data_IF_554876834536
#
_entry.id   IF_554876834536
#
_cell.length_a   1.000
_cell.length_b   1.000
_cell.length_c   1.000
_cell.angle_alpha   90.00
_cell.angle_beta   90.00
_cell.angle_gamma   90.00
#
_symmetry.space_group_name_H-M   'P 1'
#
loop_
_entity.id
_entity.type
_entity.pdbx_description
1 polymer ?
#
# COMPACT_ATOMS: atom_id res chain seq x y z
N UNK A 1 -12.07 25.76 3.53
CA UNK A 1 -12.79 24.43 2.22
C UNK A 1 -12.07 24.35 1.61
N UNK A 2 -11.02 23.81 0.98
CA UNK A 2 -10.15 23.58 -0.32
C UNK A 2 -10.71 22.16 -0.61
N UNK A 3 -11.13 22.10 -2.00
CA UNK A 3 -11.94 21.27 -2.73
C UNK A 3 -11.14 19.87 -3.02
N UNK A 4 -11.56 18.59 -2.66
CA UNK A 4 -10.85 17.60 -2.74
C UNK A 4 -10.37 17.18 -4.79
N UNK A 5 -11.23 17.75 -5.22
CA UNK A 5 -10.97 17.77 -7.00
C UNK A 5 -9.44 18.14 -7.54
N UNK A 6 -8.63 18.41 -6.73
CA UNK A 6 -7.58 18.72 -7.56
C UNK A 6 -6.55 17.65 -6.75
N UNK A 7 -7.00 17.18 -6.08
CA UNK A 7 -5.29 16.00 -5.52
C UNK A 7 -5.95 14.74 -5.79
N UNK A 8 -6.97 14.32 -6.75
CA UNK A 8 -7.39 13.15 -7.33
C UNK A 8 -6.76 13.33 -8.82
N UNK A 9 -6.52 14.26 -9.11
CA UNK A 9 -6.42 14.98 -10.77
C UNK A 9 -4.31 14.52 -10.77
N UNK A 10 -3.89 14.92 -9.77
CA UNK A 10 -2.47 14.63 -9.77
C UNK A 10 -1.94 12.95 -9.48
N UNK A 11 -2.87 12.29 -8.38
CA UNK A 11 -2.23 11.29 -8.15
C UNK A 11 -2.69 10.23 -8.73
N UNK A 12 -3.51 10.03 -9.41
CA UNK A 12 -4.21 9.35 -10.20
C UNK A 12 -3.33 9.41 -12.03
N UNK A 13 -2.74 10.14 -12.48
CA UNK A 13 -1.24 9.79 -13.82
C UNK A 13 -0.12 9.30 -12.68
N UNK A 14 0.26 10.17 -11.58
CA UNK A 14 1.60 9.60 -10.74
C UNK A 14 1.60 8.20 -10.24
N UNK A 15 0.29 7.49 -9.81
CA UNK A 15 0.57 6.24 -8.91
C UNK A 15 0.06 5.26 -10.69
N UNK A 16 -0.30 5.44 -11.16
CA UNK A 16 -1.69 4.51 -12.30
C UNK A 16 0.04 4.29 -13.58
N UNK A 17 0.32 5.77 -13.40
CA UNK A 17 1.84 5.58 -14.57
C UNK A 17 2.83 4.74 -13.96
N UNK A 18 3.29 5.34 -12.61
CA UNK A 18 5.01 4.54 -11.96
C UNK A 18 4.35 3.02 -11.52
N UNK A 19 3.12 2.52 -11.30
CA UNK A 19 2.72 1.52 -11.15
C UNK A 19 2.55 0.41 -12.25
N UNK A 20 1.98 1.19 -13.47
CA UNK A 20 2.33 0.40 -15.04
C UNK A 20 3.77 0.46 -15.38
N UNK A 21 4.35 1.35 -15.28
CA UNK A 21 5.39 1.48 -15.89
C UNK A 21 6.82 0.81 -15.31
N UNK A 22 6.15 0.74 -13.97
CA UNK A 22 6.86 -0.42 -13.33
C UNK A 22 6.83 -1.75 -13.41
N UNK A 23 5.44 -2.27 -13.54
CA UNK A 23 5.28 -3.83 -13.98
C UNK A 23 5.47 -3.74 -15.20
N UNK A 24 5.69 -2.75 -16.11
CA UNK A 24 6.54 -2.71 -17.45
C UNK A 24 7.98 -3.52 -17.74
N UNK A 25 8.43 -2.38 -16.88
CA UNK A 25 9.80 -2.23 -16.35
C UNK A 25 10.67 -3.41 -16.05
N UNK A 26 10.16 -3.57 -14.82
CA UNK A 26 10.29 -4.73 -13.84
C UNK A 26 10.53 -6.02 -14.81
N UNK A 27 9.72 -6.63 -15.48
CA UNK A 27 9.94 -7.85 -16.66
C UNK A 27 9.22 -8.69 -15.28
N UNK A 28 7.94 -8.03 -14.70
CA UNK A 28 7.32 -9.26 -13.81
C UNK A 28 6.42 -10.03 -14.57
N UNK A 29 7.31 -11.15 -15.45
CA UNK A 29 6.31 -11.80 -16.57
C UNK A 29 6.58 -13.54 -15.61
N UNK A 30 7.01 -13.54 -14.29
CA UNK A 30 6.26 -14.68 -13.31
C UNK A 30 5.21 -14.52 -13.02
N UNK A 31 4.19 -15.71 -14.03
CA UNK A 31 2.70 -15.63 -13.76
C UNK A 31 2.23 -15.10 -12.39
N UNK A 32 2.81 -15.67 -11.51
CA UNK A 32 3.20 -15.66 -10.00
C UNK A 32 3.30 -14.30 -9.38
N UNK A 33 4.25 -13.96 -9.80
CA UNK A 33 4.63 -12.40 -9.50
C UNK A 33 3.62 -11.28 -9.60
N UNK A 34 3.61 -11.61 -10.99
CA UNK A 34 2.59 -10.52 -11.95
C UNK A 34 0.87 -10.55 -11.26
N UNK A 35 0.50 -11.77 -11.01
CA UNK A 35 -1.08 -12.31 -10.22
C UNK A 35 -0.52 -11.69 -8.55
N UNK A 36 0.14 -11.32 -7.88
CA UNK A 36 0.37 -10.64 -7.00
C UNK A 36 0.29 -9.22 -6.81
N UNK A 37 1.14 -8.91 -7.31
CA UNK A 37 1.50 -7.18 -8.23
C UNK A 37 0.23 -6.77 -8.19
N UNK A 38 -0.47 -7.06 -9.21
CA UNK A 38 -1.85 -6.66 -9.42
C UNK A 38 -2.75 -6.81 -8.55
N UNK A 39 -2.98 -8.16 -7.41
CA UNK A 39 -3.77 -8.46 -6.40
C UNK A 39 -3.79 -7.07 -5.52
N UNK A 40 -2.02 -6.64 -5.23
CA UNK A 40 -1.73 -5.90 -4.71
C UNK A 40 -2.22 -4.03 -4.78
N UNK A 41 -1.90 -4.57 -6.26
CA UNK A 41 -2.42 -2.44 -6.60
C UNK A 41 -3.90 -2.69 -6.48
N UNK A 42 -4.68 -3.45 -6.81
CA UNK A 42 -6.42 -3.68 -7.06
C UNK A 42 -6.55 -3.59 -5.61
N UNK A 43 -6.02 -3.88 -4.24
CA UNK A 43 -6.15 -3.57 -3.22
C UNK A 43 -6.31 -2.23 -2.60
N UNK A 44 -4.77 -1.79 -2.72
CA UNK A 44 -4.87 -0.03 -2.26
C UNK A 44 -5.54 1.09 -3.35
N UNK A 45 -5.97 0.42 -4.66
CA UNK A 45 -6.66 1.27 -4.89
C UNK A 45 -8.69 1.01 -4.41
N UNK A 46 -8.42 0.11 -4.04
CA UNK A 46 -10.23 -0.57 -3.22
C UNK A 46 -10.28 0.70 -1.51
N UNK A 47 -9.04 0.21 -0.74
CA UNK A 47 -8.84 0.95 0.17
C UNK A 47 -8.95 2.60 -0.05
N UNK A 48 -7.93 2.94 -0.53
CA UNK A 48 -8.14 4.20 -0.97
C UNK A 48 -9.41 5.08 -1.65
N UNK A 49 -10.56 3.98 -2.56
CA UNK A 49 -11.85 4.16 -2.84
C UNK A 49 -12.33 4.34 -1.38
N UNK A 50 -12.76 3.31 -0.69
CA UNK A 50 -12.83 2.96 0.42
C UNK A 50 -13.16 4.35 1.35
N UNK A 51 -11.97 4.66 1.42
CA UNK A 51 -11.55 5.40 2.68
C UNK A 51 -11.82 7.20 1.64
N UNK A 52 -11.74 7.85 0.70
CA UNK A 52 -11.25 9.29 -0.07
C UNK A 52 -12.24 9.78 0.83
N UNK A 53 -13.45 9.63 0.97
CA UNK A 53 -14.76 10.47 1.32
C UNK A 53 -14.64 10.40 2.13
N UNK A 54 -14.14 9.91 3.59
CA UNK A 54 -14.39 9.70 5.20
C UNK A 54 -13.65 11.14 5.67
N UNK A 55 -12.88 11.13 4.76
CA UNK A 55 -11.57 12.63 5.73
C UNK A 55 -11.02 12.37 6.32
N UNK A 56 -10.73 13.19 7.13
CA UNK A 56 -9.75 12.83 8.76
C UNK A 56 -10.42 11.72 9.40
N UNK A 57 -11.57 11.64 9.56
CA UNK A 57 -12.84 10.12 10.06
C UNK A 57 -12.13 8.42 10.20
N UNK A 58 -12.10 8.41 9.24
CA UNK A 58 -11.31 7.17 8.47
C UNK A 58 -10.15 6.95 10.08
N UNK A 59 -10.01 7.56 10.46
CA UNK A 59 -9.14 7.44 11.66
C UNK A 59 -9.32 7.24 13.04
N UNK A 60 -11.05 7.26 13.40
CA UNK A 60 -11.70 7.76 14.51
C UNK A 60 -12.38 6.30 14.42
N UNK A 61 -12.40 5.49 13.88
CA UNK A 61 -13.19 4.35 13.68
C UNK A 61 -12.25 3.12 15.00
N UNK A 62 -13.70 2.87 15.64
CA UNK A 62 -12.99 2.00 16.86
C UNK A 62 -12.42 0.87 15.71
N UNK A 63 -11.16 0.36 16.00
CA UNK A 63 -10.46 -0.78 15.37
C UNK A 63 -10.03 -1.53 15.85
N UNK A 64 -9.59 -3.11 15.36
CA UNK A 64 -9.08 -3.91 15.90
C UNK A 64 -7.81 -3.65 16.29
N UNK A 65 -7.11 -4.40 17.68
CA UNK A 65 -5.99 -4.11 18.14
C UNK A 65 -4.81 -3.94 17.01
N UNK A 66 -4.70 -4.90 16.38
CA UNK A 66 -3.28 -5.07 15.31
C UNK A 66 -3.98 -3.80 14.05
N UNK A 67 -5.33 -3.35 13.76
CA UNK A 67 -5.10 -2.23 12.84
C UNK A 67 -4.46 -0.84 14.00
N UNK A 68 -5.07 -1.18 14.80
CA UNK A 68 -4.98 0.27 15.88
C UNK A 68 -3.69 0.21 15.93
N UNK A 69 -2.49 -1.23 16.26
CA UNK A 69 -1.37 -1.15 16.46
C UNK A 69 -0.33 -0.57 15.30
N UNK A 70 -1.03 -1.09 13.74
CA UNK A 70 -0.19 -0.21 12.94
C UNK A 70 -0.47 1.32 12.91
N UNK A 71 -1.58 1.52 12.94
CA UNK A 71 -1.93 2.94 12.86
C UNK A 71 -1.92 3.91 13.60
N UNK A 72 -1.02 3.48 14.72
CA UNK A 72 -0.93 3.94 16.49
C UNK A 72 0.20 5.53 15.93
N UNK A 73 -0.09 6.51 16.35
CA UNK A 73 0.43 7.66 16.27
C UNK A 73 0.90 8.25 14.93
N UNK A 74 0.02 8.08 14.09
CA UNK A 74 -0.01 8.10 12.47
C UNK A 74 0.96 7.35 11.56
N UNK A 75 1.20 5.85 12.15
CA UNK A 75 2.04 5.03 11.74
C UNK A 75 3.34 5.28 11.78
N UNK A 76 3.63 6.23 12.92
CA UNK A 76 4.98 6.06 14.17
C UNK A 76 5.57 5.61 14.78
N UNK A 77 4.82 3.82 15.18
CA UNK A 77 5.25 3.37 15.61
C UNK A 77 6.05 2.28 14.88
N UNK A 78 6.81 1.29 15.57
CA UNK A 78 7.71 0.26 14.84
C UNK A 78 6.88 -0.30 14.43
N UNK A 79 5.69 -1.31 14.47
CA UNK A 79 4.94 -1.66 13.58
C UNK A 79 4.33 -0.61 12.32
N UNK A 80 4.22 0.25 12.47
CA UNK A 80 3.56 1.25 11.33
C UNK A 80 4.48 1.78 10.50
N UNK A 81 5.88 1.95 10.83
CA UNK A 81 7.24 2.25 10.11
C UNK A 81 7.50 0.95 9.01
N UNK A 82 7.39 -0.24 9.99
CA UNK A 82 7.49 -1.36 9.16
C UNK A 82 6.70 -1.74 8.24
N UNK A 83 5.58 -1.23 8.86
CA UNK A 83 4.07 -1.46 7.71
C UNK A 83 4.82 -0.86 6.14
N UNK A 84 4.97 0.60 6.87
CA UNK A 84 5.42 2.02 5.62
C UNK A 84 6.33 1.81 5.02
N UNK A 85 7.42 1.12 5.66
CA UNK A 85 8.72 0.36 4.79
C UNK A 85 8.15 -0.40 3.98
N UNK A 86 7.48 -2.02 4.39
CA UNK A 86 7.13 -2.61 3.44
C UNK A 86 6.07 -2.13 2.13
N UNK A 87 5.41 -1.18 2.36
CA UNK A 87 4.39 -0.60 1.27
C UNK A 87 5.06 0.36 0.25
N UNK A 88 6.07 1.20 0.88
CA UNK A 88 6.68 2.13 -0.31
C UNK A 88 8.43 1.33 -0.65
N UNK A 89 8.59 0.63 0.09
CA UNK A 89 10.61 0.81 -0.29
C UNK A 89 10.60 -0.60 -1.12
N UNK A 90 9.56 -1.53 -0.67
CA UNK A 90 9.57 -2.92 -1.16
C UNK A 90 9.56 -2.54 -3.28
N UNK A 91 8.59 -2.28 -3.39
CA UNK A 91 8.70 -1.58 -5.14
C UNK A 91 9.74 -1.06 -5.60
N UNK A 92 10.87 0.18 -4.81
CA UNK A 92 11.82 0.71 -5.19
C UNK A 92 12.70 -0.51 -5.13
N UNK A 93 12.75 -1.08 -4.06
CA UNK A 93 13.82 -2.09 -3.87
C UNK A 93 14.00 -3.39 -4.71
N UNK A 94 12.42 -3.51 -4.92
CA UNK A 94 12.80 -4.77 -6.73
C UNK A 94 12.94 -4.09 -7.81
N UNK A 95 12.75 -2.47 -8.30
CA UNK A 95 13.29 -1.90 -9.19
C UNK A 95 14.90 -1.59 -9.03
N UNK A 96 15.56 -1.17 -7.87
CA UNK A 96 16.73 -1.22 -8.13
C UNK A 96 18.08 -2.65 -8.09
N UNK A 97 16.65 -3.78 -8.55
CA UNK A 97 17.20 -5.17 -8.13
C UNK A 97 17.26 -5.40 -9.76
N UNK A 98 16.06 -5.08 -10.42
CA UNK A 98 15.93 -5.02 -11.43
C UNK A 98 16.69 -4.30 -12.65
N UNK A 99 17.11 -2.72 -12.40
CA UNK A 99 17.91 -2.23 -12.97
C UNK A 99 19.37 -2.39 -12.63
N UNK A 100 19.91 -3.25 -11.50
CA UNK A 100 21.07 -3.75 -11.88
C UNK A 100 22.36 -2.89 -10.73
N UNK A 101 21.31 -1.50 -10.06
CA UNK A 101 21.96 -0.56 -9.10
C UNK A 101 22.64 -1.52 -7.85
N UNK A 102 21.80 -2.62 -7.58
CA UNK A 102 22.24 -3.04 -6.13
C UNK A 102 23.23 -3.84 -6.35
N UNK A 103 23.28 -4.69 -7.08
CA UNK A 103 24.68 -5.67 -7.54
C UNK A 103 25.55 -4.86 -8.30
N UNK A 104 25.89 -3.92 -9.48
CA UNK A 104 26.40 -3.30 -9.65
C UNK A 104 26.58 -2.30 -9.40
N UNK A 105 25.97 -1.19 -8.69
CA UNK A 105 26.26 -0.10 -8.08
C UNK A 105 27.02 -0.24 -7.08
N UNK A 106 25.99 -0.57 -6.14
CA UNK A 106 26.04 -1.07 -4.56
C UNK A 106 27.12 -2.26 -4.09
N UNK A 107 27.57 -3.08 -5.10
CA UNK A 107 28.30 -4.23 -5.28
C UNK A 107 27.39 -5.13 -3.79
N UNK A 108 26.21 -4.86 -3.73
CA UNK A 108 25.67 -5.42 -2.53
C UNK A 108 25.53 -7.31 -2.82
N UNK A 109 25.91 -7.84 -1.98
CA UNK A 109 26.18 -9.27 -2.09
C UNK A 109 24.34 -10.12 -1.38
N UNK A 110 24.14 -11.05 -2.08
CA UNK A 110 22.97 -11.59 -2.72
C UNK A 110 21.99 -11.89 -1.41
N UNK A 111 22.72 -12.17 -0.40
CA UNK A 111 22.49 -12.57 1.08
C UNK A 111 21.77 -11.44 1.79
N UNK A 112 22.40 -10.51 2.16
CA UNK A 112 21.92 -9.31 2.12
C UNK A 112 20.41 -8.71 1.12
N UNK A 113 20.70 -8.38 -0.01
CA UNK A 113 19.41 -8.89 -0.97
C UNK A 113 18.17 -9.42 -0.70
N UNK A 114 18.46 -10.57 -0.64
CA UNK A 114 17.49 -11.95 -0.64
C UNK A 114 16.84 -11.46 1.17
N UNK A 115 17.62 -11.20 2.32
CA UNK A 115 17.30 -10.85 3.65
C UNK A 115 16.54 -9.58 3.64
N UNK A 116 16.89 -8.66 2.66
CA UNK A 116 15.87 -7.09 2.52
C UNK A 116 14.58 -7.41 2.33
N UNK A 117 14.47 -8.38 0.66
CA UNK A 117 13.58 -8.52 0.06
C UNK A 117 12.58 -9.19 1.26
N UNK A 118 12.82 -10.13 1.70
CA UNK A 118 12.09 -10.88 2.88
C UNK A 118 11.27 -9.96 4.16
N UNK A 119 12.13 -8.94 4.27
CA UNK A 119 11.93 -8.21 5.55
C UNK A 119 10.79 -7.48 4.71
N UNK A 120 11.47 -6.67 3.57
CA UNK A 120 10.58 -5.88 3.00
C UNK A 120 8.99 -6.13 2.70
N UNK A 121 8.81 -7.56 2.54
CA UNK A 121 7.86 -8.49 1.67
C UNK A 121 6.94 -8.65 3.06
N UNK A 122 7.88 -9.10 4.37
CA UNK A 122 6.79 -9.65 5.50
C UNK A 122 6.06 -7.68 5.91
N UNK A 123 6.68 -7.16 5.75
CA UNK A 123 6.25 -5.38 5.62
C UNK A 123 5.08 -4.95 4.94
N UNK A 124 4.73 -5.52 3.61
CA UNK A 124 3.98 -5.96 2.85
C UNK A 124 2.73 -6.65 3.08
N UNK A 125 3.06 -7.58 3.41
CA UNK A 125 2.01 -8.70 4.30
C UNK A 125 1.39 -8.14 5.57
N UNK A 126 2.05 -7.71 6.36
CA UNK A 126 1.54 -7.14 6.84
C UNK A 126 0.29 -5.93 6.70
N UNK A 127 0.39 -5.14 6.00
CA UNK A 127 -0.53 -3.75 5.67
C UNK A 127 -1.96 -5.03 4.87
N UNK A 128 -2.17 -5.68 3.89
CA UNK A 128 -2.84 -6.60 3.78
C UNK A 128 -4.39 -6.98 4.64
N UNK A 129 -4.01 -7.18 5.74
CA UNK A 129 -5.05 -7.33 6.93
C UNK A 129 -5.72 -6.00 7.18
N UNK A 130 -5.05 -5.05 7.16
CA UNK A 130 -5.58 -3.42 7.77
C UNK A 130 -5.91 -3.32 6.67
N UNK A 131 -5.73 -3.24 5.20
CA UNK A 131 -6.37 -2.67 3.69
C UNK A 131 -7.83 -3.49 3.75
N UNK A 132 -7.78 -5.22 3.93
CA UNK A 132 -8.80 -5.61 4.46
C UNK A 132 -10.14 -5.22 5.21
N UNK A 133 -9.53 -5.14 6.15
CA UNK A 133 -10.20 -4.28 7.32
C UNK A 133 -11.02 -3.48 6.74
N UNK A 134 -10.38 -2.29 6.38
CA UNK A 134 -11.36 -1.24 5.88
C UNK A 134 -12.00 -1.27 4.84
N UNK A 135 -11.60 -2.36 4.00
CA UNK A 135 -12.59 -2.61 2.50
C UNK A 135 -13.69 -3.37 3.09
N UNK A 136 -13.85 -3.98 4.31
CA UNK A 136 -15.24 -4.98 4.67
C UNK A 136 -15.80 -3.80 5.62
N UNK A 137 -15.34 -2.76 6.37
CA UNK A 137 -16.11 -1.62 7.42
C UNK A 137 -16.82 -0.98 6.39
N UNK A 138 -16.52 -0.82 5.09
CA UNK A 138 -16.83 0.04 3.78
C UNK A 138 -18.21 -1.11 3.45
N UNK A 139 -17.92 -1.96 2.81
CA UNK A 139 -18.67 -2.85 2.51
C UNK A 139 -20.12 -3.04 3.83
N UNK A 140 -19.60 -3.09 5.11
CA UNK A 140 -20.95 -3.46 5.97
C UNK A 140 -21.32 -2.21 6.25
N UNK A 141 -20.73 -1.07 5.96
CA UNK A 141 -21.13 0.83 5.64
C UNK A 141 -22.18 0.31 4.65
N UNK A 142 -21.69 -0.21 3.35
CA UNK A 142 -22.74 -0.15 1.96
C UNK A 142 -24.41 -0.79 2.35
N UNK A 143 -23.61 -1.98 3.06
CA UNK A 143 -24.82 -2.72 3.77
C UNK A 143 -25.93 -2.47 4.68
N UNK A 144 -25.72 -1.50 5.62
CA UNK A 144 -26.46 -1.19 6.67
C UNK A 144 -27.77 -0.33 5.79
N UNK A 145 -27.94 0.19 4.90
CA UNK A 145 -28.80 1.10 4.44
C UNK A 145 -29.45 2.46 5.29
N UNK A 146 -28.07 2.79 6.36
CA UNK A 146 -28.08 3.87 7.26
C UNK A 146 -27.31 4.94 5.95
N UNK A 147 -28.25 5.92 6.00
CA UNK A 147 -27.66 7.46 5.33
C UNK A 147 -26.62 7.54 5.87
N UNK A 148 -25.67 7.61 5.28
CA UNK A 148 -24.30 8.14 5.25
C UNK A 148 -24.08 9.38 6.38
N UNK A 149 -22.65 9.43 6.90
CA UNK A 149 -22.56 10.80 7.71
C UNK A 149 -22.44 11.72 7.18
N UNK A 150 -23.84 12.71 7.45
CA UNK A 150 -24.02 14.01 6.74
C UNK A 150 -23.06 14.69 6.84
N UNK A 151 -22.73 15.32 5.76
CA UNK A 151 -21.44 16.59 5.76
C UNK A 151 -21.34 17.72 6.24
#
# INVERSE_FOLDING_TARGET
MTTPRFSVLWYVPNVIGVDGWAARKLQQVSAFGAWWGFFIACLEWLVFVCTHNMGPVWRSIEAPWWVEGVMAKGFKTPVGMFAIAGLHVLPLWLYGHETGVQLYTWHLPHTIHYTAVLLLAAGRMLCVPVELWFVWNHVQFLISEKPGPTT
#
